data_IF_943829218692
#
_entry.id   IF_943829218692
#
_cell.length_a   1.000
_cell.length_b   1.000
_cell.length_c   1.000
_cell.angle_alpha   90.00
_cell.angle_beta   90.00
_cell.angle_gamma   90.00
#
_symmetry.space_group_name_H-M   'P 1'
#
loop_
_entity.id
_entity.type
_entity.pdbx_description
1 polymer ?
#
# COMPACT_ATOMS: atom_id res chain seq x y z
N UNK A 1 -11.36 -1.35 -54.01
CA UNK A 1 -11.84 -1.04 -52.34
C UNK A 1 -10.32 -0.91 -51.63
N UNK A 2 -9.00 -1.44 -51.89
CA UNK A 2 -7.83 -1.47 -51.26
C UNK A 2 -7.22 -0.30 -51.24
N UNK A 3 -7.18 0.78 -52.42
CA UNK A 3 -6.30 2.05 -52.26
C UNK A 3 -7.38 3.23 -51.50
N UNK A 4 -8.46 3.13 -50.92
CA UNK A 4 -9.33 3.96 -50.52
C UNK A 4 -8.87 4.01 -48.96
N UNK A 5 -8.49 2.88 -48.44
CA UNK A 5 -8.26 2.93 -47.18
C UNK A 5 -6.47 2.96 -46.89
N UNK A 6 -5.91 2.75 -47.90
CA UNK A 6 -4.38 3.20 -47.63
C UNK A 6 -4.25 4.77 -48.15
N UNK A 7 -4.82 5.64 -48.81
CA UNK A 7 -5.04 6.56 -48.91
C UNK A 7 -5.75 7.21 -47.22
N UNK A 8 -6.70 6.54 -47.30
CA UNK A 8 -7.09 7.16 -45.71
C UNK A 8 -6.12 6.91 -44.86
N UNK A 9 -5.93 6.17 -44.36
CA UNK A 9 -3.95 5.60 -43.31
C UNK A 9 -3.02 6.76 -43.73
N UNK A 10 -2.56 6.55 -45.15
CA UNK A 10 -1.94 7.83 -45.36
C UNK A 10 -2.16 9.63 -44.84
N UNK A 11 -3.14 9.63 -45.18
CA UNK A 11 -3.68 10.99 -43.91
C UNK A 11 -3.52 10.90 -42.62
N UNK A 12 -3.58 10.21 -42.05
CA UNK A 12 -3.24 9.83 -40.41
C UNK A 12 -1.60 9.61 -40.44
N UNK A 13 -0.61 9.76 -41.38
CA UNK A 13 0.44 10.55 -41.07
C UNK A 13 0.62 11.59 -39.80
N UNK A 14 0.70 11.61 -38.86
CA UNK A 14 1.28 12.51 -38.09
C UNK A 14 2.90 12.81 -38.15
N UNK A 15 2.36 13.96 -38.43
CA UNK A 15 3.58 14.54 -38.66
C UNK A 15 5.08 14.57 -37.78
N UNK A 16 6.32 13.41 -38.68
CA UNK A 16 7.31 13.01 -38.04
C UNK A 16 8.20 13.87 -37.48
N UNK A 17 7.68 15.08 -37.91
CA UNK A 17 8.64 16.75 -38.22
C UNK A 17 8.09 17.95 -37.87
N UNK A 18 6.99 17.83 -36.63
CA UNK A 18 6.81 19.01 -36.05
C UNK A 18 8.19 19.22 -35.46
N UNK A 19 8.79 20.34 -36.24
CA UNK A 19 9.92 20.88 -35.57
C UNK A 19 9.59 21.45 -33.77
N UNK A 20 10.65 21.02 -33.13
CA UNK A 20 10.30 21.44 -31.67
C UNK A 20 10.40 22.68 -31.12
N UNK A 21 10.51 23.82 -32.33
CA UNK A 21 10.30 25.23 -32.01
C UNK A 21 9.01 25.86 -32.30
N UNK A 22 8.34 25.38 -33.68
CA UNK A 22 7.23 26.59 -34.13
C UNK A 22 6.14 25.84 -33.08
N UNK A 23 6.13 24.86 -31.69
CA UNK A 23 4.82 24.95 -30.99
C UNK A 23 4.79 26.25 -29.90
N UNK A 24 5.68 27.16 -29.56
CA UNK A 24 6.12 27.52 -28.84
C UNK A 24 4.91 29.10 -28.72
N UNK A 25 4.34 29.62 -29.96
CA UNK A 25 3.57 30.50 -29.32
C UNK A 25 2.81 30.10 -28.63
N UNK A 26 1.20 29.76 -29.35
CA UNK A 26 -0.21 29.49 -29.07
C UNK A 26 -0.03 28.48 -27.85
N UNK A 27 0.83 27.44 -28.28
CA UNK A 27 0.83 26.10 -27.19
C UNK A 27 1.67 26.33 -25.96
N UNK A 28 2.23 27.55 -25.84
CA UNK A 28 2.80 28.02 -24.80
C UNK A 28 2.02 28.23 -23.72
N UNK A 29 0.79 29.43 -23.70
CA UNK A 29 0.14 29.45 -22.59
C UNK A 29 -1.17 28.73 -22.27
N UNK A 30 -1.30 27.86 -23.22
CA UNK A 30 -2.03 26.37 -22.36
C UNK A 30 -1.40 25.26 -22.04
N UNK A 31 0.29 25.31 -22.35
CA UNK A 31 1.08 24.23 -21.71
C UNK A 31 1.45 24.98 -20.61
N UNK A 32 1.74 26.17 -19.97
CA UNK A 32 2.11 26.87 -19.13
C UNK A 32 0.67 26.56 -18.33
N UNK A 33 -0.41 26.94 -19.13
CA UNK A 33 -1.84 26.66 -17.54
C UNK A 33 -1.90 25.16 -16.93
N UNK A 34 -1.62 24.25 -18.03
CA UNK A 34 -1.88 22.47 -18.06
C UNK A 34 -0.84 21.98 -16.92
N UNK A 35 0.29 22.55 -17.37
CA UNK A 35 1.59 22.78 -15.67
C UNK A 35 0.99 23.18 -15.04
N UNK A 36 0.73 23.78 -14.74
CA UNK A 36 -0.01 24.64 -13.53
C UNK A 36 -0.97 23.35 -12.19
N UNK A 37 -1.99 23.41 -13.46
CA UNK A 37 -3.40 22.35 -12.56
C UNK A 37 -2.79 21.32 -12.53
N UNK A 38 -1.61 20.64 -13.61
CA UNK A 38 -1.04 19.09 -13.10
C UNK A 38 -0.56 19.04 -11.76
N UNK A 39 0.54 20.39 -11.72
CA UNK A 39 1.70 20.56 -10.69
C UNK A 39 0.77 20.82 -9.14
N UNK A 40 -0.18 21.48 -8.96
CA UNK A 40 -1.05 22.12 -8.41
C UNK A 40 -1.45 20.52 -7.87
N UNK A 41 -1.97 19.56 -8.34
CA UNK A 41 -2.67 18.64 -8.50
C UNK A 41 -1.96 16.93 -7.39
N UNK A 42 -0.46 17.09 -8.19
CA UNK A 42 0.24 16.42 -7.84
C UNK A 42 1.08 16.52 -6.43
N UNK A 43 0.69 17.68 -6.27
CA UNK A 43 1.72 18.43 -4.90
C UNK A 43 0.50 17.64 -3.51
N UNK A 44 -0.77 17.58 -3.34
CA UNK A 44 -0.85 16.36 -2.29
C UNK A 44 -0.75 15.13 -2.22
N UNK A 45 -0.51 15.07 -3.51
CA UNK A 45 -0.72 12.91 -3.95
C UNK A 45 1.42 12.87 -3.28
N UNK A 46 1.85 13.72 -3.74
CA UNK A 46 3.23 13.64 -3.54
C UNK A 46 3.42 14.10 -1.91
N UNK A 47 2.84 14.71 -1.71
CA UNK A 47 2.67 15.00 -0.03
C UNK A 47 2.62 13.72 0.89
N UNK A 48 1.52 13.09 0.53
CA UNK A 48 0.70 12.23 1.02
C UNK A 48 1.72 10.51 0.84
N UNK A 49 2.37 10.44 -0.35
CA UNK A 49 2.87 9.27 -0.89
C UNK A 49 4.70 9.64 0.11
N UNK A 50 4.60 11.10 0.05
CA UNK A 50 6.53 11.37 0.60
C UNK A 50 5.71 11.01 2.34
N UNK A 51 5.06 11.30 3.14
CA UNK A 51 4.91 11.13 4.49
C UNK A 51 4.86 9.61 4.13
N UNK A 52 3.87 8.87 3.73
CA UNK A 52 3.71 7.31 3.68
C UNK A 52 4.82 6.88 3.81
N UNK A 53 5.96 7.20 2.64
CA UNK A 53 6.92 6.68 2.39
C UNK A 53 8.09 6.93 3.57
N UNK A 54 8.40 8.03 4.05
CA UNK A 54 9.17 8.81 5.11
C UNK A 54 9.48 7.64 6.23
N UNK A 55 7.72 7.96 7.40
CA UNK A 55 7.01 7.43 8.33
C UNK A 55 7.71 5.63 8.08
N UNK A 56 7.68 5.18 6.98
CA UNK A 56 8.15 3.92 7.08
C UNK A 56 9.56 3.55 7.81
N UNK A 57 10.24 4.08 6.94
CA UNK A 57 11.88 3.63 7.06
C UNK A 57 12.17 4.89 7.83
N UNK A 58 12.06 6.14 8.28
CA UNK A 58 12.41 6.82 9.21
C UNK A 58 11.31 6.80 10.56
N UNK A 59 11.43 7.20 11.63
CA UNK A 59 10.79 7.47 13.06
C UNK A 59 10.95 9.12 13.21
N UNK A 60 9.36 9.84 12.76
CA UNK A 60 8.89 10.88 13.49
C UNK A 60 10.10 11.35 14.39
N UNK A 61 10.24 10.43 15.64
CA UNK A 61 10.17 11.46 16.94
C UNK A 61 11.31 12.08 17.16
N UNK A 62 12.44 12.37 16.26
CA UNK A 62 13.42 13.21 16.46
C UNK A 62 13.43 14.62 15.83
N UNK A 63 13.61 15.57 16.21
CA UNK A 63 13.42 17.23 15.64
C UNK A 63 14.64 16.59 14.47
N UNK A 64 15.41 16.40 14.54
CA UNK A 64 16.56 16.38 13.06
C UNK A 64 16.20 15.38 12.13
N UNK A 65 15.29 13.85 12.19
CA UNK A 65 14.78 13.92 10.57
C UNK A 65 13.52 14.36 10.48
N UNK A 66 12.93 15.11 11.27
CA UNK A 66 11.66 16.70 10.59
C UNK A 66 12.45 17.46 9.43
N UNK A 67 13.85 18.16 10.10
CA UNK A 67 14.15 18.90 9.04
C UNK A 67 14.89 18.07 8.21
N UNK A 68 15.22 17.25 8.03
CA UNK A 68 15.99 16.40 6.72
C UNK A 68 14.86 15.89 6.07
N UNK A 69 13.64 15.45 6.60
CA UNK A 69 12.32 15.34 5.85
C UNK A 69 12.53 16.36 4.85
N UNK A 70 11.98 17.59 5.65
CA UNK A 70 11.62 18.54 5.24
C UNK A 70 12.17 19.34 4.16
N UNK A 71 13.48 19.13 4.00
CA UNK A 71 14.67 19.24 3.32
C UNK A 71 14.69 18.28 1.87
N UNK A 72 14.69 16.94 2.29
CA UNK A 72 14.39 16.27 0.97
C UNK A 72 13.24 16.29 0.39
N UNK A 73 11.83 16.35 0.74
CA UNK A 73 10.96 16.91 0.41
C UNK A 73 11.04 17.83 -0.70
N UNK A 74 11.58 18.96 -0.01
CA UNK A 74 11.74 20.26 -1.04
C UNK A 74 12.86 20.24 -2.22
N UNK A 75 13.92 19.34 -1.88
CA UNK A 75 14.86 19.60 -2.87
C UNK A 75 14.45 17.94 -3.89
N UNK A 76 13.95 17.09 -3.45
CA UNK A 76 14.00 16.16 -4.59
C UNK A 76 12.54 15.87 -5.07
N UNK A 77 11.49 15.89 -3.95
CA UNK A 77 10.15 15.26 -4.47
C UNK A 77 9.22 16.61 -5.26
N UNK A 78 9.70 17.95 -5.01
CA UNK A 78 9.18 18.97 -5.29
C UNK A 78 9.67 19.18 -7.17
N UNK A 79 11.10 19.17 -7.14
CA UNK A 79 11.28 18.80 -8.58
C UNK A 79 11.22 17.67 -8.98
N UNK A 80 10.87 17.02 -8.68
CA UNK A 80 10.69 15.53 -9.31
C UNK A 80 8.98 16.18 -9.95
N UNK A 81 7.95 16.43 -8.80
CA UNK A 81 6.66 16.76 -9.22
C UNK A 81 6.54 17.91 -10.52
N UNK A 82 7.61 18.56 -10.51
CA UNK A 82 7.39 19.87 -11.55
C UNK A 82 7.93 19.09 -13.00
N UNK A 83 8.78 18.45 -12.88
CA UNK A 83 9.43 17.80 -14.29
C UNK A 83 7.85 16.66 -14.58
N UNK A 84 7.35 15.77 -13.56
CA UNK A 84 6.07 15.15 -13.86
C UNK A 84 5.15 15.79 -14.57
N UNK A 85 4.40 16.82 -13.71
CA UNK A 85 3.48 17.82 -14.86
C UNK A 85 4.25 18.29 -15.54
N UNK A 86 5.29 18.72 -16.40
CA UNK A 86 5.79 19.11 -17.58
C UNK A 86 5.72 17.69 -18.18
N UNK A 87 6.06 16.58 -18.14
CA UNK A 87 5.49 15.63 -19.17
C UNK A 87 3.80 15.17 -19.39
N UNK A 88 3.22 15.46 -18.33
CA UNK A 88 2.17 15.15 -18.08
C UNK A 88 1.36 16.41 -19.01
N UNK A 89 1.92 17.32 -19.04
CA UNK A 89 1.12 18.17 -19.60
C UNK A 89 1.39 18.79 -21.20
N UNK A 90 2.83 18.00 -21.28
CA UNK A 90 2.87 17.98 -23.13
C UNK A 90 2.50 16.37 -23.58
N UNK A 91 2.42 15.51 -22.97
CA UNK A 91 1.40 13.79 -22.75
C UNK A 91 -0.12 14.64 -23.27
N UNK A 92 -0.77 15.34 -22.88
CA UNK A 92 -2.19 16.22 -22.86
C UNK A 92 -2.15 16.83 -23.90
N UNK A 93 -1.42 17.34 -24.61
CA UNK A 93 -1.15 18.87 -25.42
C UNK A 93 -1.12 17.33 -26.60
N UNK A 94 0.01 16.53 -26.22
CA UNK A 94 0.33 15.82 -27.34
C UNK A 94 -1.05 15.36 -28.77
N UNK A 95 -1.88 14.09 -27.34
CA UNK A 95 -2.85 13.69 -27.78
C UNK A 95 -4.30 13.92 -27.62
N UNK A 96 -4.12 15.50 -27.81
CA UNK A 96 -4.91 16.60 -27.65
C UNK A 96 -6.37 16.41 -26.85
N UNK A 97 -5.84 15.96 -25.51
CA UNK A 97 -6.43 15.34 -24.49
C UNK A 97 -7.30 16.73 -24.22
N UNK A 98 -6.54 17.78 -23.91
CA UNK A 98 -6.86 19.73 -23.59
C UNK A 98 -8.17 19.96 -24.37
N UNK A 99 -8.93 19.25 -25.28
CA UNK A 99 -10.12 19.73 -25.91
C UNK A 99 -11.77 18.60 -25.22
N UNK A 100 -12.63 19.13 -24.54
CA UNK A 100 -13.44 18.80 -24.30
C UNK A 100 -13.87 17.85 -23.63
N UNK A 101 -14.83 16.75 -23.38
CA UNK A 101 -15.20 15.92 -22.32
C UNK A 101 -13.88 14.94 -21.80
N UNK A 102 -13.03 14.72 -23.02
CA UNK A 102 -11.56 13.26 -22.59
C UNK A 102 -10.74 14.27 -21.65
N UNK A 103 -10.51 15.48 -21.70
CA UNK A 103 -9.74 16.19 -20.48
C UNK A 103 -10.16 16.19 -19.53
N UNK A 104 -11.92 16.05 -18.73
CA UNK A 104 -12.16 16.09 -17.80
C UNK A 104 -11.79 14.60 -17.40
N UNK A 105 -12.21 13.39 -18.23
CA UNK A 105 -12.58 11.79 -17.50
C UNK A 105 -10.69 12.03 -17.19
N UNK A 106 -9.61 12.30 -18.29
CA UNK A 106 -8.45 12.21 -18.10
C UNK A 106 -7.75 13.03 -16.33
N UNK A 107 -8.11 14.28 -16.35
CA UNK A 107 -8.03 14.65 -14.98
C UNK A 107 -9.03 13.79 -13.82
N UNK A 108 -10.32 13.29 -14.17
CA UNK A 108 -11.29 11.96 -13.31
C UNK A 108 -10.17 10.77 -13.00
N UNK A 109 -9.77 10.39 -13.82
CA UNK A 109 -8.40 9.23 -13.60
C UNK A 109 -7.25 9.44 -12.56
N UNK A 110 -6.53 10.54 -13.25
CA UNK A 110 -5.73 11.26 -12.39
C UNK A 110 -5.57 11.33 -11.27
N UNK A 111 -7.15 11.74 -10.24
CA UNK A 111 -7.48 12.06 -9.01
C UNK A 111 -8.14 10.88 -8.53
N UNK A 112 -8.78 10.12 -9.25
CA UNK A 112 -9.18 8.97 -8.40
C UNK A 112 -8.81 8.03 -8.13
N UNK A 113 -7.14 7.60 -9.04
CA UNK A 113 -6.39 6.55 -8.83
C UNK A 113 -5.89 6.51 -6.96
N UNK A 114 -5.29 7.80 -6.89
CA UNK A 114 -4.45 8.16 -5.54
C UNK A 114 -5.77 7.69 -4.20
N UNK A 115 -6.96 8.58 -4.74
CA UNK A 115 -8.42 8.40 -3.82
C UNK A 115 -8.58 6.76 -3.55
N UNK A 116 -8.45 6.24 -4.53
CA UNK A 116 -9.05 4.35 -4.63
C UNK A 116 -7.69 3.97 -3.85
N UNK A 117 -6.61 3.98 -4.28
CA UNK A 117 -5.28 3.85 -2.87
C UNK A 117 -5.56 4.24 -1.36
N UNK A 118 -6.23 5.19 -1.60
CA UNK A 118 -6.30 5.57 0.27
C UNK A 118 -7.66 4.72 0.72
N UNK A 119 -8.54 5.01 -0.16
CA UNK A 119 -9.61 4.38 0.68
C UNK A 119 -9.28 2.57 0.80
N UNK A 120 -8.69 1.96 -0.15
CA UNK A 120 -8.90 0.74 0.47
C UNK A 120 -8.07 0.30 1.34
N UNK A 121 -6.98 0.70 2.27
CA UNK A 121 -6.81 0.90 3.28
C UNK A 121 -7.79 0.63 4.54
N UNK A 122 -8.84 1.25 4.49
CA UNK A 122 -9.87 1.30 5.46
C UNK A 122 -11.11 0.36 5.23
N UNK A 123 -10.73 -0.21 3.41
CA UNK A 123 -11.74 -1.32 3.40
C UNK A 123 -11.61 -3.11 4.95
N UNK A 124 -13.05 -3.67 4.85
CA UNK A 124 -12.49 -4.84 5.54
C UNK A 124 -11.90 -5.97 4.68
N UNK A 125 -10.96 -6.88 5.23
CA UNK A 125 -10.51 -7.51 4.57
C UNK A 125 -9.88 -8.69 5.73
N UNK A 126 -9.49 -9.95 4.65
CA UNK A 126 -8.90 -11.21 5.52
C UNK A 126 -8.27 -10.89 6.08
N UNK A 127 -8.19 -11.56 7.70
CA UNK A 127 -6.86 -11.58 8.65
C UNK A 127 -5.84 -11.69 8.18
N UNK A 128 -5.75 -13.05 7.24
CA UNK A 128 -4.20 -13.93 6.45
C UNK A 128 -4.22 -13.06 5.24
N UNK A 129 -4.95 -11.70 4.53
CA UNK A 129 -4.72 -11.00 3.61
C UNK A 129 -3.69 -9.86 4.17
N UNK A 130 -3.96 -9.43 5.85
CA UNK A 130 -3.25 -8.54 6.40
C UNK A 130 -2.08 -8.90 6.80
N UNK A 131 -1.82 -10.15 7.61
CA UNK A 131 -0.90 -10.96 8.10
C UNK A 131 0.37 -11.29 7.03
N UNK A 132 -0.40 -11.08 5.86
CA UNK A 132 0.33 -11.53 4.25
C UNK A 132 1.76 -12.42 4.56
N UNK A 133 1.48 -13.01 4.84
CA UNK A 133 2.94 -13.97 4.58
C UNK A 133 2.77 -15.34 3.59
N UNK A 134 3.77 -15.63 2.67
CA UNK A 134 3.62 -16.74 1.77
C UNK A 134 4.09 -17.85 2.13
N UNK A 135 2.94 -19.08 2.65
CA UNK A 135 3.00 -20.15 2.96
C UNK A 135 4.40 -21.26 1.74
N UNK A 136 4.70 -20.73 0.51
CA UNK A 136 4.94 -21.33 -0.60
C UNK A 136 6.63 -21.66 -0.17
N UNK A 137 6.89 -19.69 0.77
CA UNK A 137 8.60 -19.58 0.94
C UNK A 137 8.41 -19.99 2.43
N UNK A 138 8.04 -20.39 3.00
CA UNK A 138 7.75 -20.50 4.31
C UNK A 138 9.04 -21.36 4.91
N UNK A 139 10.02 -20.18 6.39
CA UNK A 139 10.79 -20.72 6.85
C UNK A 139 10.65 -21.10 8.13
N UNK A 140 10.16 -20.36 8.76
CA UNK A 140 9.82 -20.78 10.37
C UNK A 140 8.62 -19.83 10.82
N UNK A 141 7.88 -20.44 12.05
CA UNK A 141 6.53 -19.92 12.66
C UNK A 141 7.20 -20.09 14.14
N UNK A 142 6.65 -18.99 14.79
CA UNK A 142 6.61 -18.90 15.84
C UNK A 142 5.33 -18.79 16.79
N UNK A 143 4.95 -19.37 17.58
CA UNK A 143 4.04 -18.92 18.58
C UNK A 143 4.84 -18.65 20.36
N UNK A 144 3.88 -17.48 20.45
CA UNK A 144 5.10 -17.13 21.48
C UNK A 144 6.09 -16.92 22.07
N UNK A 145 7.25 -16.94 21.19
CA UNK A 145 8.38 -17.08 21.20
C UNK A 145 9.10 -17.98 21.72
N UNK A 146 9.01 -18.52 22.98
CA UNK A 146 9.57 -19.15 23.76
C UNK A 146 8.44 -20.63 23.92
N UNK A 147 7.17 -20.70 23.85
CA UNK A 147 6.51 -21.88 23.23
C UNK A 147 6.36 -22.10 22.52
N UNK A 148 6.38 -22.46 21.23
CA UNK A 148 6.67 -23.33 20.56
C UNK A 148 6.85 -22.37 18.88
N UNK A 149 7.54 -23.68 18.30
CA UNK A 149 8.04 -23.13 16.69
C UNK A 149 7.72 -24.49 15.76
N UNK A 150 7.79 -23.91 15.00
CA UNK A 150 7.89 -24.95 13.66
C UNK A 150 8.42 -24.53 12.27
N UNK A 151 9.25 -25.42 11.66
CA UNK A 151 9.66 -25.37 10.06
C UNK A 151 8.54 -25.91 9.45
N UNK A 152 7.38 -26.82 9.91
CA UNK A 152 6.62 -27.23 8.66
C UNK A 152 5.71 -26.49 8.23
N UNK A 153 5.58 -26.17 6.85
CA UNK A 153 4.85 -25.56 6.21
C UNK A 153 3.07 -26.15 6.06
N UNK A 154 3.19 -27.12 7.03
CA UNK A 154 1.27 -27.56 6.87
C UNK A 154 1.26 -26.66 8.42
N UNK A 155 1.70 -26.59 9.08
CA UNK A 155 1.17 -25.56 10.13
C UNK A 155 0.97 -24.15 9.71
N UNK A 156 1.67 -23.88 9.38
CA UNK A 156 1.69 -22.34 8.96
C UNK A 156 0.59 -22.42 7.62
N UNK A 157 0.31 -23.36 7.09
CA UNK A 157 -0.88 -23.53 5.85
C UNK A 157 -1.97 -23.67 6.97
N UNK A 158 -2.08 -24.55 8.38
CA UNK A 158 -3.77 -24.28 8.90
C UNK A 158 -3.79 -23.38 9.98
N UNK A 159 -2.80 -22.24 10.20
CA UNK A 159 -2.85 -20.90 11.08
C UNK A 159 -2.89 -19.96 10.43
N UNK A 160 -2.42 -20.17 8.27
CA UNK A 160 -3.37 -19.27 7.49
C UNK A 160 -4.89 -19.42 7.25
N UNK A 161 -5.57 -20.57 7.45
CA UNK A 161 -6.52 -20.82 7.57
C UNK A 161 -7.32 -20.57 8.50
N UNK A 162 -7.05 -20.67 9.01
CA UNK A 162 -7.35 -20.09 10.95
C UNK A 162 -7.64 -18.79 10.74
N UNK A 163 -6.56 -17.52 10.20
CA UNK A 163 -7.02 -16.31 10.16
C UNK A 163 -7.66 -16.21 9.00
N UNK A 164 -7.93 -16.98 8.00
CA UNK A 164 -8.66 -16.43 6.63
C UNK A 164 -10.12 -16.39 6.99
N UNK A 165 -10.28 -17.32 8.16
CA UNK A 165 -12.29 -16.84 8.76
C UNK A 165 -12.63 -15.75 9.07
N UNK A 166 -11.30 -14.95 9.70
CA UNK A 166 -11.64 -13.22 10.43
C UNK A 166 -11.61 -12.16 9.48
N UNK A 167 -12.58 -11.62 9.68
CA UNK A 167 -12.73 -10.50 8.88
C UNK A 167 -12.08 -9.26 9.51
N UNK A 168 -11.24 -8.66 8.95
CA UNK A 168 -10.38 -7.05 10.01
C UNK A 168 -11.19 -5.90 9.40
N UNK A 169 -10.74 -5.08 10.27
CA UNK A 169 -10.90 -3.34 9.63
C UNK A 169 -9.50 -2.64 10.03
N UNK A 170 -8.99 -2.02 9.68
CA UNK A 170 -7.68 -1.22 9.86
C UNK A 170 -8.00 -0.28 10.53
N UNK A 171 -7.73 0.25 11.84
CA UNK A 171 -8.19 0.94 12.98
C UNK A 171 -7.27 2.31 12.89
N UNK A 172 -7.75 3.64 13.38
CA UNK A 172 -6.71 4.55 13.58
C UNK A 172 -6.36 4.52 14.93
N UNK A 173 -4.92 4.96 15.25
CA UNK A 173 -4.34 5.12 16.01
C UNK A 173 -5.01 5.40 17.45
N UNK A 174 -5.53 6.53 17.19
CA UNK A 174 -6.66 7.25 17.99
C UNK A 174 -7.69 6.03 19.05
N UNK A 175 -8.15 4.98 17.93
CA UNK A 175 -8.52 4.17 18.35
C UNK A 175 -8.12 2.84 18.91
N UNK A 176 -6.67 2.85 19.00
CA UNK A 176 -6.27 1.98 20.23
C UNK A 176 -5.61 2.23 21.26
N UNK A 177 -7.07 2.04 22.26
CA UNK A 177 -6.85 2.24 23.46
C UNK A 177 -5.58 1.36 24.42
N UNK A 178 -4.93 1.88 25.14
CA UNK A 178 -4.03 0.81 25.49
C UNK A 178 -4.77 0.10 27.01
N UNK A 179 -5.43 1.02 27.26
CA UNK A 179 -7.00 0.70 28.63
C UNK A 179 -7.96 -0.30 28.41
N UNK A 180 -8.30 -0.30 26.84
CA UNK A 180 -8.87 -1.18 26.32
C UNK A 180 -8.81 -2.46 26.08
N UNK A 181 -6.92 -2.76 25.93
CA UNK A 181 -6.69 -3.87 26.00
C UNK A 181 -6.26 -4.44 27.58
N UNK A 182 -6.68 -4.09 28.35
CA UNK A 182 -6.46 -4.60 29.83
C UNK A 182 -7.85 -5.49 30.45
N UNK A 183 -8.88 -5.53 29.54
CA UNK A 183 -9.95 -5.76 29.52
C UNK A 183 -10.01 -7.35 28.62
N UNK A 184 -8.83 -7.26 27.45
CA UNK A 184 -8.72 -8.71 26.61
C UNK A 184 -7.95 -9.44 26.88
N UNK A 185 -8.09 -10.29 27.99
CA UNK A 185 -7.65 -11.44 28.61
C UNK A 185 -6.28 -12.49 27.99
N UNK A 186 -6.92 -12.88 26.93
CA UNK A 186 -6.16 -13.70 25.94
C UNK A 186 -5.58 -12.85 24.99
N UNK A 187 -4.57 -13.01 24.62
CA UNK A 187 -3.35 -13.09 23.55
C UNK A 187 -2.66 -14.11 23.67
N UNK A 188 -1.86 -14.21 21.75
CA UNK A 188 -0.83 -14.31 21.64
C UNK A 188 0.19 -13.67 20.62
N UNK A 189 0.99 -13.68 20.54
CA UNK A 189 2.22 -13.29 19.69
C UNK A 189 2.46 -14.61 18.61
N UNK A 190 2.60 -14.03 17.36
CA UNK A 190 3.13 -14.74 16.38
C UNK A 190 4.37 -13.95 15.40
N UNK A 191 5.32 -15.06 15.53
CA UNK A 191 6.15 -14.23 14.23
C UNK A 191 6.74 -15.16 13.20
N UNK A 192 6.42 -14.82 12.14
CA UNK A 192 6.53 -15.45 10.76
C UNK A 192 8.06 -15.46 9.90
N UNK A 193 8.87 -16.15 9.73
CA UNK A 193 9.83 -16.08 8.93
C UNK A 193 9.55 -16.80 7.38
N UNK A 194 9.44 -15.34 6.49
CA UNK A 194 8.97 -16.25 4.98
C UNK A 194 9.64 -15.39 4.27
N UNK A 195 10.47 -16.16 2.86
CA UNK A 195 11.45 -15.49 2.11
C UNK A 195 12.35 -14.18 2.61
N UNK A 196 13.02 -14.28 3.66
CA UNK A 196 14.01 -13.80 4.26
C UNK A 196 12.91 -12.35 4.95
N UNK A 197 11.74 -12.30 4.93
CA UNK A 197 10.90 -11.11 5.64
C UNK A 197 10.56 -11.87 6.97
N UNK A 198 10.46 -11.19 8.35
CA UNK A 198 9.63 -10.95 9.21
C UNK A 198 8.64 -10.62 9.31
N UNK A 199 7.50 -11.28 9.56
CA UNK A 199 6.62 -10.71 10.18
C UNK A 199 5.88 -11.26 11.40
N UNK A 200 5.79 -10.09 11.98
CA UNK A 200 5.13 -10.13 13.46
C UNK A 200 4.30 -10.03 14.45
N UNK A 201 2.84 -10.29 14.48
CA UNK A 201 1.98 -9.88 15.62
C UNK A 201 1.13 -10.23 16.61
N UNK A 202 0.78 -9.45 17.58
CA UNK A 202 0.34 -9.23 18.96
C UNK A 202 -1.38 -9.74 18.12
N UNK A 203 -1.86 -10.73 18.59
CA UNK A 203 -3.32 -11.14 18.37
C UNK A 203 -4.40 -11.58 19.57
N UNK A 204 -4.81 -10.95 19.54
CA UNK A 204 -6.15 -10.85 20.68
C UNK A 204 -7.42 -10.94 20.06
N UNK A 205 -8.36 -11.42 21.03
CA UNK A 205 -9.51 -11.77 20.12
C UNK A 205 -10.31 -10.98 19.93
N UNK A 206 -10.66 -9.76 19.84
CA UNK A 206 -10.98 -8.95 19.15
C UNK A 206 -10.13 -7.51 18.06
N UNK A 207 -9.02 -8.03 18.17
CA UNK A 207 -8.13 -6.92 17.61
C UNK A 207 -6.77 -7.35 17.38
N UNK A 208 -6.03 -6.97 16.55
CA UNK A 208 -4.47 -7.21 16.20
C UNK A 208 -4.17 -6.20 16.50
N UNK A 209 -2.38 -6.27 16.39
CA UNK A 209 -1.26 -5.16 16.14
C UNK A 209 -0.79 -6.30 15.58
N UNK A 210 0.05 -5.06 14.15
CA UNK A 210 1.63 -6.35 13.28
C UNK A 210 2.10 -5.15 13.43
N UNK A 211 3.36 -5.51 14.01
CA UNK A 211 4.69 -4.60 13.67
C UNK A 211 5.47 -4.11 12.87
N UNK A 212 6.04 -3.08 12.69
CA UNK A 212 6.59 -2.82 11.42
C UNK A 212 5.85 -2.35 10.40
N UNK A 213 4.39 -1.98 10.68
CA UNK A 213 3.71 -1.14 9.73
C UNK A 213 2.68 0.32 10.97
N UNK A 214 2.92 0.93 9.76
CA UNK A 214 2.70 2.68 10.15
C UNK A 214 1.36 2.98 11.33
N UNK A 215 0.58 1.96 10.77
CA UNK A 215 -0.86 1.75 11.54
C UNK A 215 -1.31 0.11 11.69
N UNK A 216 -0.41 -0.50 12.20
CA UNK A 216 -0.70 -1.93 12.05
C UNK A 216 -2.30 -2.59 13.44
N UNK A 217 -2.60 -1.67 13.92
CA UNK A 217 -3.73 -1.96 14.12
C UNK A 217 -5.20 -2.36 13.38
N UNK A 218 -6.16 -3.43 13.98
CA UNK A 218 -6.58 -3.69 13.09
C UNK A 218 -7.67 -4.01 14.50
N UNK A 219 -8.88 -4.02 14.33
CA UNK A 219 -10.65 -4.27 14.98
C UNK A 219 -10.76 -5.70 13.78
N UNK A 220 -11.30 -6.73 14.91
CA UNK A 220 -11.87 -8.18 14.04
C UNK A 220 -13.59 -7.74 13.80
N UNK A 221 -14.13 -7.87 12.79
CA UNK A 221 -15.88 -7.55 12.75
C UNK A 221 -16.42 -8.90 13.04
N UNK A 222 -16.21 -9.67 12.67
CA UNK A 222 -17.20 -11.02 12.65
C UNK A 222 -16.80 -11.97 13.61
N UNK A 223 -16.74 -11.64 15.17
CA UNK A 223 -16.62 -12.50 16.24
C UNK A 223 -15.36 -12.09 16.54
N UNK A 224 -14.77 -12.79 18.43
CA UNK A 224 -13.45 -13.24 18.63
C UNK A 224 -12.88 -14.17 18.10
N UNK A 225 -11.76 -13.77 17.96
CA UNK A 225 -10.86 -14.85 17.48
C UNK A 225 -10.44 -15.90 18.85
N UNK A 226 -11.00 -16.98 18.30
CA UNK A 226 -10.67 -18.39 19.30
C UNK A 226 -9.27 -18.48 19.64
N UNK A 227 -8.65 -17.86 20.48
CA UNK A 227 -7.22 -18.02 21.14
C UNK A 227 -7.18 -19.20 21.67
N UNK A 228 -8.14 -19.96 22.24
CA UNK A 228 -8.23 -21.64 22.97
C UNK A 228 -7.81 -22.76 21.69
N UNK A 229 -7.98 -22.19 20.23
CA UNK A 229 -7.57 -22.75 19.17
C UNK A 229 -6.13 -22.98 18.87
N UNK A 230 -5.25 -22.43 19.17
CA UNK A 230 -3.97 -21.81 18.99
C UNK A 230 -3.41 -22.35 20.15
N UNK A 231 -3.94 -22.02 21.51
CA UNK A 231 -3.18 -22.74 22.75
C UNK A 231 -3.51 -24.58 22.38
N UNK A 232 -4.52 -24.87 22.09
CA UNK A 232 -4.91 -26.22 21.45
C UNK A 232 -3.71 -27.21 20.55
N UNK A 233 -3.57 -25.69 19.78
CA UNK A 233 -2.76 -26.58 18.76
C UNK A 233 -1.20 -26.91 18.73
N UNK A 234 -0.56 -25.68 19.71
CA UNK A 234 0.41 -25.84 20.22
C UNK A 234 0.77 -27.27 21.67
N UNK A 235 -0.13 -26.82 21.94
CA UNK A 235 -0.38 -28.62 23.33
C UNK A 235 -0.54 -29.91 22.51
N UNK A 236 -0.96 -30.07 21.63
CA UNK A 236 -0.85 -31.22 20.77
C UNK A 236 0.44 -31.08 19.99
N UNK A 237 1.47 -30.45 19.74
CA UNK A 237 2.22 -30.71 19.15
C UNK A 237 3.52 -30.76 19.94
N UNK A 238 3.13 -29.94 21.28
CA UNK A 238 4.15 -29.99 22.00
C UNK A 238 4.13 -31.86 22.85
N UNK A 239 2.89 -32.30 23.12
CA UNK A 239 2.75 -33.74 23.60
C UNK A 239 3.11 -34.78 22.47
N UNK A 240 2.99 -34.48 21.36
CA UNK A 240 4.17 -35.21 20.10
C UNK A 240 5.19 -35.32 19.99
N UNK A 241 5.90 -34.12 20.28
CA UNK A 241 7.09 -34.17 20.36
C UNK A 241 7.76 -35.19 21.40
N UNK A 242 7.37 -35.17 23.19
CA UNK A 242 7.74 -35.55 24.05
C UNK A 242 7.68 -36.87 23.91
N UNK A 243 6.73 -37.37 23.58
CA UNK A 243 6.11 -39.05 23.42
C UNK A 243 6.98 -39.48 21.86
N UNK A 244 7.88 -38.89 21.22
CA UNK A 244 8.44 -39.16 20.27
C UNK A 244 9.80 -39.80 20.46
N UNK A 245 10.35 -39.14 21.60
CA UNK A 245 11.86 -39.86 22.09
C UNK A 245 11.91 -40.93 23.22
#
# INVERSE_FOLDING_TARGET
MKNKIKQEMEKIEIPKNLHKRSMQGVNQGKGKALFYIFFIILIPFSFYFYANFFDRYFPWNTRDFTLIAILLYVLAVIPLMAFLAEKIAVFALRRGLNKGKNFIIFLVILIAIPIAITINDHREKDLDDVINFNTNKFEELYVNHYIWWTDKREHAEEIKEFFSQYRVKKMKDREWDKYDLSQEKKHFNITIYSNGKITYASVYENRLYIMGTRDGYYKVLNGPINIEWIENLVEEEFMKAEWSE
#
